data_IF_813175954057
#
_entry.id   IF_813175954057
#
_cell.length_a   1.000
_cell.length_b   1.000
_cell.length_c   1.000
_cell.angle_alpha   90.00
_cell.angle_beta   90.00
_cell.angle_gamma   90.00
#
_symmetry.space_group_name_H-M   'P 1'
#
loop_
_entity.id
_entity.type
_entity.pdbx_description
1 polymer ?
#
# COMPACT_ATOMS: atom_id res chain seq x y z
N UNK A 1 7.55 9.06 31.38
CA UNK A 1 8.52 10.28 31.09
C UNK A 1 8.00 10.74 29.77
N UNK A 2 8.69 12.31 29.86
CA UNK A 2 7.95 12.85 28.06
C UNK A 2 9.24 12.32 27.43
N UNK A 3 8.71 12.08 25.70
CA UNK A 3 9.38 12.18 25.11
C UNK A 3 10.62 13.36 24.58
N UNK A 4 10.17 14.61 25.15
CA UNK A 4 11.42 15.29 25.27
C UNK A 4 12.53 14.82 26.27
N UNK A 5 12.12 14.75 27.33
CA UNK A 5 12.74 14.52 27.94
C UNK A 5 13.77 13.08 27.96
N UNK A 6 13.20 12.37 27.08
CA UNK A 6 14.00 10.94 26.86
C UNK A 6 15.24 11.77 26.01
N UNK A 7 14.56 11.87 24.93
CA UNK A 7 15.29 12.81 23.33
C UNK A 7 16.74 13.30 24.46
N UNK A 8 16.40 14.41 25.29
CA UNK A 8 17.28 15.00 25.92
C UNK A 8 18.48 14.44 26.32
N UNK A 9 17.78 13.39 26.83
CA UNK A 9 19.07 12.30 27.92
C UNK A 9 19.41 11.23 26.93
N UNK A 10 18.50 10.46 25.72
CA UNK A 10 19.29 9.44 25.06
C UNK A 10 20.23 9.97 23.61
N UNK A 11 19.56 11.29 23.32
CA UNK A 11 19.96 12.12 22.34
C UNK A 11 19.09 11.06 20.93
N UNK A 12 18.32 10.29 21.02
CA UNK A 12 17.58 9.52 20.18
C UNK A 12 16.10 9.75 20.11
N UNK A 13 15.68 9.82 18.84
CA UNK A 13 14.36 10.66 18.40
C UNK A 13 13.39 8.82 17.79
N UNK A 14 12.88 8.93 18.83
CA UNK A 14 11.92 7.65 18.50
C UNK A 14 10.83 8.50 17.73
N UNK A 15 9.63 7.69 16.93
CA UNK A 15 8.11 7.90 16.58
C UNK A 15 7.25 7.80 17.76
N UNK A 16 6.25 8.68 17.77
CA UNK A 16 4.98 8.39 19.07
C UNK A 16 5.15 6.85 19.31
N UNK A 17 4.70 6.30 18.39
CA UNK A 17 4.37 4.37 18.70
C UNK A 17 5.86 3.90 19.25
N UNK A 18 6.78 4.05 18.77
CA UNK A 18 7.97 3.55 19.26
C UNK A 18 8.40 4.43 20.83
N UNK A 19 7.89 5.74 20.85
CA UNK A 19 8.39 6.23 22.12
C UNK A 19 6.95 5.52 23.35
N UNK A 20 5.48 5.42 22.95
CA UNK A 20 4.26 4.42 23.81
C UNK A 20 5.39 3.04 24.37
N UNK A 21 5.83 2.53 24.00
CA UNK A 21 6.94 0.96 24.37
C UNK A 21 7.73 1.36 25.01
N UNK A 22 8.83 2.42 24.83
CA UNK A 22 9.76 2.92 25.64
C UNK A 22 9.07 3.20 27.31
N UNK A 23 8.57 4.24 26.88
CA UNK A 23 7.54 4.66 28.36
C UNK A 23 7.07 3.71 28.83
N UNK A 24 6.47 2.76 28.58
CA UNK A 24 5.36 1.57 29.01
C UNK A 24 7.21 0.34 29.92
N UNK A 25 8.06 0.30 29.27
CA UNK A 25 9.50 -0.31 29.57
C UNK A 25 10.26 0.84 30.75
N UNK A 26 10.16 1.81 30.70
CA UNK A 26 10.24 3.03 31.90
C UNK A 26 9.29 2.67 33.28
N UNK A 27 7.86 2.75 32.77
CA UNK A 27 7.15 2.63 33.70
C UNK A 27 7.28 1.19 35.08
N UNK A 28 7.17 0.29 34.06
CA UNK A 28 8.02 -1.21 35.06
C UNK A 28 9.53 -0.78 35.19
N UNK A 29 9.99 -0.23 35.22
CA UNK A 29 11.85 0.10 35.36
C UNK A 29 11.95 0.57 36.93
N UNK A 30 12.88 -0.35 37.87
CA UNK A 30 12.70 0.00 39.38
C UNK A 30 14.30 1.10 39.21
N UNK A 31 13.84 2.32 39.10
CA UNK A 31 14.60 3.77 39.09
C UNK A 31 14.21 4.92 38.72
N UNK A 32 15.39 6.15 39.02
CA UNK A 32 14.92 6.96 38.32
C UNK A 32 15.36 7.15 36.63
N UNK A 33 14.69 8.13 36.05
CA UNK A 33 14.58 8.49 34.83
C UNK A 33 16.03 8.46 33.73
N UNK A 34 17.32 9.09 34.88
CA UNK A 34 18.52 9.07 34.26
C UNK A 34 19.17 7.19 33.85
N UNK A 35 18.95 6.57 35.14
CA UNK A 35 19.22 5.45 35.08
C UNK A 35 18.54 4.55 33.96
N UNK A 36 16.85 4.87 33.78
CA UNK A 36 16.52 4.57 33.25
C UNK A 36 16.96 4.22 31.54
N UNK A 37 17.32 5.24 31.10
CA UNK A 37 17.99 5.85 29.95
C UNK A 37 19.34 5.91 29.68
N UNK A 38 20.21 5.63 30.67
CA UNK A 38 21.78 5.12 30.63
C UNK A 38 21.34 3.27 30.19
N UNK A 39 20.82 2.80 31.17
CA UNK A 39 20.70 1.21 30.95
C UNK A 39 19.95 0.89 29.21
N UNK A 40 18.80 1.62 29.09
CA UNK A 40 18.36 1.79 27.81
C UNK A 40 19.20 1.54 26.64
N UNK A 41 20.05 2.71 26.94
CA UNK A 41 21.04 3.08 25.72
C UNK A 41 21.68 1.92 25.77
N UNK A 42 23.08 1.51 27.19
CA UNK A 42 24.02 0.45 27.37
C UNK A 42 23.48 -0.62 26.78
N UNK A 43 21.97 -0.69 26.80
CA UNK A 43 21.38 -2.49 26.50
C UNK A 43 20.89 -2.58 24.97
N UNK A 44 21.39 -1.69 24.18
CA UNK A 44 20.96 -1.17 22.87
C UNK A 44 20.18 -0.93 22.22
N UNK A 45 19.40 -0.23 22.96
CA UNK A 45 17.49 0.51 22.82
C UNK A 45 17.59 0.62 21.17
N UNK A 46 18.98 2.16 20.95
CA UNK A 46 19.08 2.55 19.57
C UNK A 46 18.81 1.87 18.71
N UNK A 47 20.01 0.23 18.86
CA UNK A 47 20.46 -0.70 17.97
C UNK A 47 18.97 -1.94 17.73
N UNK A 48 18.49 -1.91 18.75
CA UNK A 48 17.48 -3.06 18.78
C UNK A 48 16.31 -1.99 17.68
N UNK A 49 15.30 -0.62 17.99
CA UNK A 49 14.26 0.05 17.54
C UNK A 49 15.26 0.17 16.04
N UNK A 50 16.44 0.44 15.38
CA UNK A 50 16.81 0.39 14.13
C UNK A 50 16.60 -0.97 13.23
N UNK A 51 16.85 -2.02 14.19
CA UNK A 51 16.66 -3.11 13.31
C UNK A 51 14.83 -3.70 13.37
N UNK A 52 13.93 -3.10 13.77
CA UNK A 52 13.01 -3.17 14.12
C UNK A 52 12.23 -2.22 13.06
N UNK A 53 12.74 -0.67 13.06
CA UNK A 53 12.66 0.00 11.88
C UNK A 53 12.89 -0.84 10.57
N UNK A 54 13.88 -1.20 10.11
CA UNK A 54 14.36 -1.96 8.91
C UNK A 54 13.58 -3.28 8.45
N UNK A 55 13.01 -4.13 9.56
CA UNK A 55 11.79 -5.44 9.35
C UNK A 55 10.63 -5.05 8.87
N UNK A 56 10.07 -3.47 9.51
CA UNK A 56 8.86 -2.78 9.05
C UNK A 56 8.73 -2.48 8.07
N UNK A 57 10.45 -1.88 7.53
CA UNK A 57 10.12 -1.06 6.25
C UNK A 57 10.02 -2.50 4.96
N UNK A 58 10.64 -3.67 5.43
CA UNK A 58 10.83 -4.88 4.13
C UNK A 58 9.57 -5.42 4.38
N UNK A 59 8.99 -5.84 5.42
CA UNK A 59 7.96 -6.25 5.11
C UNK A 59 6.50 -5.21 4.59
N UNK A 60 6.67 -4.30 4.78
CA UNK A 60 5.53 -3.25 3.87
C UNK A 60 6.45 -3.13 2.60
N UNK A 61 7.30 -3.39 2.33
CA UNK A 61 7.69 -3.38 1.19
C UNK A 61 7.33 -4.65 0.23
N UNK A 62 7.39 -5.52 0.82
CA UNK A 62 7.17 -7.16 0.60
C UNK A 62 5.14 -6.87 0.34
N UNK A 63 4.68 -6.14 1.10
CA UNK A 63 3.16 -5.85 1.10
C UNK A 63 2.72 -5.03 -0.11
N UNK A 64 3.57 -3.87 -0.49
CA UNK A 64 3.73 -3.31 -1.39
C UNK A 64 3.89 -3.75 -2.78
N UNK A 65 4.73 -4.88 -2.96
CA UNK A 65 5.14 -5.77 -3.78
C UNK A 65 3.77 -6.44 -4.78
N UNK A 66 3.41 -7.11 -3.48
CA UNK A 66 2.38 -8.33 -3.50
C UNK A 66 1.00 -7.32 -4.34
N UNK A 67 0.93 -6.35 -3.75
CA UNK A 67 -0.26 -5.08 -3.49
C UNK A 67 -0.08 -4.97 -5.40
N UNK A 68 1.17 -4.23 -6.01
CA UNK A 68 1.49 -4.39 -7.23
C UNK A 68 0.97 -5.21 -8.09
N UNK A 69 1.94 -6.43 -7.69
CA UNK A 69 1.20 -7.75 -8.15
C UNK A 69 -0.50 -7.71 -8.75
N UNK A 70 -1.19 -8.25 -7.69
CA UNK A 70 -2.14 -8.13 -7.55
C UNK A 70 -3.24 -6.97 -8.26
N UNK A 71 -2.87 -5.44 -8.15
CA UNK A 71 -3.14 -4.61 -9.06
C UNK A 71 -3.36 -4.49 -10.95
N UNK A 72 -1.68 -4.98 -10.95
CA UNK A 72 -1.44 -5.17 -12.50
C UNK A 72 -2.23 -6.34 -12.89
N UNK A 73 -2.50 -7.71 -12.61
CA UNK A 73 -2.97 -9.00 -12.65
C UNK A 73 -4.65 -8.43 -13.12
N UNK A 74 -5.41 -7.95 -11.86
CA UNK A 74 -6.47 -7.13 -12.11
C UNK A 74 -6.44 -5.95 -13.34
N UNK A 75 -5.79 -4.89 -13.60
CA UNK A 75 -5.75 -3.96 -14.87
C UNK A 75 -5.62 -4.91 -15.87
N UNK A 76 -4.78 -5.72 -16.15
CA UNK A 76 -4.62 -6.84 -17.49
C UNK A 76 -6.06 -7.76 -17.72
N UNK A 77 -6.76 -8.12 -16.39
CA UNK A 77 -7.75 -8.43 -16.71
C UNK A 77 -8.88 -7.66 -17.09
N UNK A 78 -8.97 -6.14 -17.05
CA UNK A 78 -10.18 -5.44 -16.82
C UNK A 78 -9.50 -4.69 -18.60
N UNK A 79 -8.18 -4.76 -18.81
CA UNK A 79 -8.26 -4.65 -20.32
C UNK A 79 -8.67 -5.37 -21.66
N UNK A 80 -8.45 -6.94 -21.03
CA UNK A 80 -8.78 -8.08 -22.13
C UNK A 80 -9.90 -7.96 -22.19
N UNK A 81 -10.83 -7.53 -20.99
CA UNK A 81 -12.28 -7.82 -21.11
C UNK A 81 -12.92 -6.44 -21.73
N UNK A 82 -12.58 -4.97 -21.17
CA UNK A 82 -12.53 -4.29 -22.54
C UNK A 82 -12.63 -4.32 -23.59
N UNK A 83 -11.31 -4.54 -24.31
CA UNK A 83 -10.82 -4.56 -25.66
C UNK A 83 -11.97 -6.14 -26.20
N UNK A 84 -12.28 -7.06 -25.69
CA UNK A 84 -13.44 -7.95 -26.02
C UNK A 84 -14.96 -7.35 -26.17
N UNK A 85 -15.11 -6.52 -25.25
CA UNK A 85 -16.79 -6.00 -25.69
C UNK A 85 -16.49 -5.02 -26.36
N UNK A 86 -15.44 -4.47 -26.48
CA UNK A 86 -15.15 -3.46 -27.53
C UNK A 86 -15.22 -4.16 -29.01
N UNK A 87 -14.71 -5.27 -29.39
CA UNK A 87 -14.88 -6.24 -30.69
C UNK A 87 -16.11 -6.19 -30.75
N UNK A 88 -17.07 -7.20 -29.51
CA UNK A 88 -18.11 -7.01 -29.78
C UNK A 88 -19.11 -6.56 -30.30
N UNK A 89 -19.51 -4.81 -29.62
CA UNK A 89 -19.55 -4.07 -30.49
C UNK A 89 -19.62 -3.41 -31.14
N UNK A 90 -18.24 -3.92 -31.84
CA UNK A 90 -18.13 -3.21 -33.41
C UNK A 90 -18.80 -4.08 -34.13
N UNK A 91 -18.71 -5.70 -34.11
CA UNK A 91 -19.27 -6.30 -34.73
C UNK A 91 -20.67 -6.37 -34.77
N UNK A 92 -21.34 -6.38 -33.87
CA UNK A 92 -22.75 -5.80 -34.12
C UNK A 92 -23.39 -4.57 -34.74
N UNK A 93 -22.14 -3.82 -34.23
CA UNK A 93 -22.86 -2.50 -35.61
C UNK A 93 -22.72 -2.65 -37.01
N UNK A 94 -21.47 -3.46 -37.24
CA UNK A 94 -21.10 -3.98 -38.55
C UNK A 94 -22.42 -5.00 -39.24
N UNK A 95 -23.14 -5.75 -38.22
CA UNK A 95 -23.90 -6.65 -38.51
C UNK A 95 -25.54 -5.60 -38.90
N UNK A 96 -25.50 -4.91 -38.22
CA UNK A 96 -26.69 -3.81 -38.08
C UNK A 96 -26.82 -3.08 -39.76
N UNK A 97 -25.71 -2.85 -39.23
CA UNK A 97 -25.13 -1.70 -40.55
C UNK A 97 -25.53 -2.19 -42.45
N UNK A 98 -24.97 -3.72 -42.42
CA UNK A 98 -25.18 -4.91 -43.27
C UNK A 98 -26.68 -4.88 -43.30
N UNK A 99 -27.35 -5.26 -42.72
CA UNK A 99 -28.59 -5.25 -42.04
C UNK A 99 -29.55 -3.83 -42.70
N UNK A 100 -29.43 -2.90 -42.46
CA UNK A 100 -29.64 -1.36 -43.01
C UNK A 100 -29.70 -1.51 -44.38
N UNK A 101 -28.20 -1.40 -44.59
CA UNK A 101 -28.02 -1.48 -46.81
C UNK A 101 -28.54 -2.64 -46.99
N UNK A 102 -29.03 -3.30 -46.54
CA UNK A 102 -30.19 -4.95 -47.40
C UNK A 102 -31.26 -4.36 -47.39
N UNK A 103 -31.75 -4.04 -46.21
CA UNK A 103 -33.59 -2.90 -46.49
C UNK A 103 -33.28 -1.68 -47.50
N UNK A 104 -32.52 -0.85 -47.32
CA UNK A 104 -32.47 0.21 -48.14
C UNK A 104 -32.03 -0.36 -49.85
N UNK A 105 -31.50 -1.38 -50.36
CA UNK A 105 -31.40 -1.69 -51.15
C UNK A 105 -33.05 -2.30 -51.85
N UNK A 106 -33.61 -3.00 -51.18
CA UNK A 106 -35.17 -3.72 -51.45
C UNK A 106 -36.07 -2.72 -51.29
N UNK A 107 -35.98 -1.68 -50.46
CA UNK A 107 -36.81 -0.51 -50.69
C UNK A 107 -36.38 0.20 -51.64
N UNK A 108 -35.38 0.44 -52.61
CA UNK A 108 -34.84 1.22 -53.81
C UNK A 108 -35.71 0.04 -54.72
N UNK A 109 -35.79 -0.84 -54.58
CA UNK A 109 -36.23 -2.30 -55.77
C UNK A 109 -37.76 -1.81 -55.91
N UNK A 110 -38.64 -1.41 -55.23
CA UNK A 110 -39.67 -1.48 -54.88
C UNK A 110 -40.71 -0.27 -55.04
N UNK A 111 -39.97 0.61 -55.02
CA UNK A 111 -40.42 2.22 -55.77
C UNK A 111 -39.85 2.56 -57.09
#
# INVERSE_FOLDING_TARGET
>A
MMISEFIARTKFEPTAEEYDKIEEEYYNFDGDKDKFCRSWVRHGGIQRLSRERVRKINDLKKQLEELNKTYNEDMQFYEDRDAKLCKELNDTRAEKDAALDKLAAIRTMLI
#
